data_IF_223725426907
#
_entry.id   IF_223725426907
#
_cell.length_a   1.000
_cell.length_b   1.000
_cell.length_c   1.000
_cell.angle_alpha   90.00
_cell.angle_beta   90.00
_cell.angle_gamma   90.00
#
_symmetry.space_group_name_H-M   'P 1'
#
loop_
_entity.id
_entity.type
_entity.pdbx_description
1 polymer ?
#
# COMPACT_ATOMS: atom_id res chain seq x y z
N UNK A 1 4.66 -8.27 27.13
CA UNK A 1 3.99 -7.00 27.47
C UNK A 1 4.43 -5.77 26.86
N UNK A 2 5.39 -5.38 26.66
CA UNK A 2 5.96 -4.56 25.72
C UNK A 2 5.58 -4.28 24.15
N UNK A 3 5.24 -5.48 23.44
CA UNK A 3 4.68 -5.65 22.12
C UNK A 3 3.25 -5.17 21.87
N UNK A 4 2.27 -5.33 22.53
CA UNK A 4 1.27 -5.22 23.07
C UNK A 4 1.03 -3.49 23.50
N UNK A 5 1.32 -2.83 23.89
CA UNK A 5 1.64 -1.29 24.25
C UNK A 5 2.36 -0.49 22.93
N UNK A 6 2.98 -1.27 22.24
CA UNK A 6 3.64 -1.10 20.42
C UNK A 6 2.75 -0.84 19.44
N UNK A 7 2.41 -1.64 19.61
CA UNK A 7 0.56 -2.28 18.83
C UNK A 7 -0.75 -1.01 19.09
N UNK A 8 -0.42 -0.98 19.69
CA UNK A 8 -2.22 -0.04 20.38
C UNK A 8 -1.58 1.59 20.33
N UNK A 9 -0.24 1.77 20.04
CA UNK A 9 0.36 3.04 19.77
C UNK A 9 0.32 3.27 18.43
N UNK A 10 0.67 2.38 17.32
CA UNK A 10 0.66 2.39 15.97
C UNK A 10 -0.84 2.61 15.33
N UNK A 11 -1.88 1.71 15.87
CA UNK A 11 -3.23 1.52 15.45
C UNK A 11 -3.67 3.51 15.69
N UNK A 12 -3.32 3.61 17.15
CA UNK A 12 -3.47 5.27 17.44
C UNK A 12 -3.65 6.19 16.45
N UNK A 13 -1.91 6.01 16.40
CA UNK A 13 -0.83 6.92 15.23
C UNK A 13 -0.91 6.63 13.99
N UNK A 14 -1.73 5.63 13.70
CA UNK A 14 -2.75 5.71 12.26
C UNK A 14 -4.07 5.88 11.76
N UNK A 15 -4.50 5.84 12.60
CA UNK A 15 -5.90 6.45 12.81
C UNK A 15 -6.39 7.56 13.18
N UNK A 16 -5.66 8.40 13.66
CA UNK A 16 -5.15 9.85 14.08
C UNK A 16 -4.80 10.67 12.78
N UNK A 17 -3.87 10.36 11.77
CA UNK A 17 -3.57 10.12 10.34
C UNK A 17 -4.31 10.33 9.47
N UNK A 18 -5.00 8.96 9.56
CA UNK A 18 -6.17 8.63 8.48
C UNK A 18 -7.17 9.73 8.80
N UNK A 19 -7.67 10.20 10.10
CA UNK A 19 -8.77 10.73 10.50
C UNK A 19 -8.67 12.96 10.09
N UNK A 20 -6.75 12.87 9.84
CA UNK A 20 -6.46 14.52 9.43
C UNK A 20 -6.52 14.71 8.02
N UNK A 21 -6.40 13.41 7.14
CA UNK A 21 -6.19 13.71 6.14
C UNK A 21 -7.09 13.05 5.55
N UNK A 22 -8.50 12.88 5.84
CA UNK A 22 -9.21 11.45 4.92
C UNK A 22 -9.86 12.20 3.60
N UNK A 23 -9.41 13.31 3.80
CA UNK A 23 -10.44 13.89 1.65
C UNK A 23 -9.10 14.35 1.52
N UNK A 24 -7.36 14.11 1.78
CA UNK A 24 -6.51 14.40 0.65
C UNK A 24 -6.09 13.53 -0.27
N UNK A 25 -6.51 12.97 -0.87
CA UNK A 25 -6.26 11.59 -1.65
C UNK A 25 -7.17 11.54 -2.92
N UNK A 26 -6.98 11.21 -4.39
CA UNK A 26 -8.22 11.42 -5.39
C UNK A 26 -9.08 10.45 -5.31
N UNK A 27 -10.24 10.62 -5.16
CA UNK A 27 -11.42 9.66 -5.42
C UNK A 27 -11.72 9.27 -7.06
N UNK A 28 -11.06 10.12 -7.91
CA UNK A 28 -11.82 9.66 -9.36
C UNK A 28 -10.14 9.33 -10.33
N UNK A 29 -10.43 9.17 -11.26
CA UNK A 29 -9.21 8.28 -12.27
C UNK A 29 -9.22 9.51 -13.50
N UNK A 30 -8.15 10.46 -13.59
CA UNK A 30 -8.30 11.48 -14.92
C UNK A 30 -8.10 11.21 -16.19
N UNK A 31 -7.51 9.26 -16.28
CA UNK A 31 -6.47 8.89 -17.30
C UNK A 31 -6.97 7.03 -17.47
N UNK A 32 -6.92 7.53 -18.93
CA UNK A 32 -7.05 5.92 -19.27
C UNK A 32 -5.89 5.03 -19.38
N UNK A 33 -5.99 3.72 -19.37
CA UNK A 33 -4.99 3.01 -19.07
C UNK A 33 -3.16 3.17 -18.30
N UNK A 34 -4.20 3.59 -16.88
CA UNK A 34 -3.01 3.88 -15.85
C UNK A 34 -1.81 2.56 -15.67
N UNK A 35 -0.43 2.70 -15.67
CA UNK A 35 0.27 1.64 -15.48
C UNK A 35 0.45 1.72 -14.24
N UNK A 36 0.67 0.64 -13.71
CA UNK A 36 1.19 0.12 -11.99
C UNK A 36 2.65 0.71 -11.77
N UNK A 37 3.19 1.23 -10.99
CA UNK A 37 5.16 1.43 -10.77
C UNK A 37 4.64 0.67 -9.28
N UNK A 38 5.99 0.41 -9.38
CA UNK A 38 6.54 -0.08 -8.21
C UNK A 38 7.01 1.04 -6.61
N UNK A 39 6.64 1.10 -5.81
CA UNK A 39 6.60 1.51 -4.70
C UNK A 39 8.04 0.91 -3.99
N UNK A 40 9.43 1.31 -3.72
CA UNK A 40 10.63 0.22 -2.95
C UNK A 40 10.28 0.49 -1.52
N UNK A 41 9.90 1.56 -1.41
CA UNK A 41 9.81 1.22 0.35
C UNK A 41 8.97 0.61 0.85
N UNK A 42 7.66 0.16 -0.05
CA UNK A 42 6.21 -0.36 0.60
C UNK A 42 6.99 -1.98 0.08
N UNK A 43 7.35 -1.85 -0.87
CA UNK A 43 7.72 -3.00 -1.47
C UNK A 43 6.25 -3.96 -2.14
N UNK A 44 5.68 -2.64 -2.94
CA UNK A 44 4.23 -2.96 -3.25
C UNK A 44 3.69 -2.18 -4.93
N UNK A 45 2.67 -2.58 -5.46
CA UNK A 45 2.35 -1.96 -6.14
C UNK A 45 1.87 -0.63 -5.75
N UNK A 46 1.71 0.53 -6.94
CA UNK A 46 0.96 2.04 -6.96
C UNK A 46 0.43 2.72 -8.19
N UNK A 47 -0.49 3.29 -8.30
CA UNK A 47 -0.64 3.79 -9.59
C UNK A 47 -0.75 5.31 -9.79
N UNK A 48 -0.19 6.15 -10.37
CA UNK A 48 -0.03 7.26 -10.73
C UNK A 48 -1.21 7.98 -10.30
N UNK A 49 -2.43 7.80 -10.32
CA UNK A 49 -3.83 8.62 -9.79
C UNK A 49 -3.90 8.06 -8.47
N UNK A 50 -2.83 7.80 -7.66
CA UNK A 50 -3.12 7.47 -6.42
C UNK A 50 -3.09 8.40 -5.56
N UNK A 51 -2.44 9.30 -5.78
CA UNK A 51 -1.57 10.44 -5.08
C UNK A 51 -1.08 10.34 -4.25
N UNK A 52 -0.37 9.03 -4.05
CA UNK A 52 0.35 8.72 -2.94
C UNK A 52 1.68 9.15 -2.86
N UNK A 53 2.30 9.67 -3.90
CA UNK A 53 4.04 10.02 -4.12
C UNK A 53 3.71 11.84 -3.55
N UNK A 54 2.71 12.01 -3.64
CA UNK A 54 2.46 13.54 -3.81
C UNK A 54 1.78 13.82 -2.52
N UNK A 55 1.21 12.70 -0.85
CA UNK A 55 0.73 13.29 -0.49
C UNK A 55 1.63 13.49 0.53
N UNK A 56 0.87 13.62 1.94
CA UNK A 56 1.94 13.95 3.11
C UNK A 56 2.87 12.91 3.37
N UNK A 57 4.00 13.14 4.16
CA UNK A 57 4.64 12.34 4.34
C UNK A 57 4.15 11.03 5.29
N UNK A 58 3.15 11.79 6.30
CA UNK A 58 2.43 10.57 7.65
C UNK A 58 1.84 10.06 6.91
N UNK A 59 0.76 10.23 5.86
CA UNK A 59 -0.41 9.54 5.37
C UNK A 59 0.69 8.56 4.71
N UNK A 60 1.67 8.93 3.68
CA UNK A 60 2.20 7.73 3.07
C UNK A 60 3.03 6.78 3.57
N UNK A 61 3.47 6.98 4.64
CA UNK A 61 4.07 6.08 5.78
C UNK A 61 2.65 5.11 6.11
N UNK A 62 1.71 5.86 6.60
CA UNK A 62 1.02 4.91 7.03
C UNK A 62 0.13 4.13 5.69
N UNK A 63 0.11 4.39 4.24
CA UNK A 63 -0.31 3.58 3.61
C UNK A 63 0.43 2.75 3.06
N UNK A 64 1.91 2.70 3.11
CA UNK A 64 2.98 1.80 2.79
C UNK A 64 2.44 0.57 3.17
N UNK A 65 1.47 0.40 4.16
CA UNK A 65 0.96 -1.11 5.12
C UNK A 65 -0.23 -1.24 4.16
N UNK A 66 -1.11 -0.39 3.66
CA UNK A 66 -2.29 -0.30 2.84
C UNK A 66 -1.93 -0.88 1.54
N UNK A 67 -0.52 -0.37 0.81
CA UNK A 67 -0.39 -0.89 0.00
C UNK A 67 0.47 -2.47 -0.56
N UNK A 68 0.61 -2.76 1.09
CA UNK A 68 1.16 -4.22 1.13
C UNK A 68 0.34 -5.07 1.15
N UNK A 69 -0.90 -4.95 2.19
CA UNK A 69 -1.94 -5.52 1.98
C UNK A 69 -2.65 -5.53 0.99
N UNK A 70 -2.52 -4.56 0.23
CA UNK A 70 -3.37 -4.95 -1.39
C UNK A 70 -2.35 -5.54 -2.35
N UNK A 71 -1.46 -5.30 -2.62
CA UNK A 71 0.00 -6.16 -3.37
C UNK A 71 -0.23 -7.62 -2.56
N UNK A 72 -0.45 -7.93 -1.33
CA UNK A 72 -0.77 -9.33 -1.28
C UNK A 72 -2.11 -9.53 -1.82
N UNK A 73 -3.03 -9.11 -2.05
CA UNK A 73 -4.06 -9.48 -2.53
C UNK A 73 -4.15 -9.90 -3.61
N UNK A 74 -3.27 -8.79 -4.43
CA UNK A 74 -3.21 -9.38 -6.03
C UNK A 74 -2.19 -10.07 -6.38
N UNK A 75 -0.99 -10.77 -5.73
CA UNK A 75 -0.14 -11.77 -5.79
C UNK A 75 -0.82 -13.07 -5.14
N UNK A 76 -1.22 -13.23 -3.99
CA UNK A 76 -1.46 -14.38 -3.28
C UNK A 76 0.28 -14.67 -2.64
N UNK A 77 0.86 -14.47 -3.02
CA UNK A 77 2.21 -13.99 -2.20
C UNK A 77 2.80 -13.05 -1.28
N UNK A 78 3.04 -13.08 -0.02
CA UNK A 78 3.49 -12.72 0.35
C UNK A 78 4.86 -13.44 1.61
N UNK A 79 6.08 -13.45 1.70
CA UNK A 79 7.28 -13.84 2.44
C UNK A 79 6.80 -13.24 3.35
N UNK A 80 5.57 -12.40 3.88
CA UNK A 80 5.67 -12.12 5.28
C UNK A 80 4.94 -12.84 6.37
N UNK A 81 5.26 -13.30 7.52
CA UNK A 81 4.29 -13.78 8.57
C UNK A 81 3.07 -13.83 8.79
N UNK A 82 2.31 -14.49 8.88
CA UNK A 82 0.83 -14.33 9.39
C UNK A 82 0.71 -13.06 9.87
N UNK A 83 1.14 -12.55 11.14
CA UNK A 83 0.89 -11.46 12.18
C UNK A 83 1.32 -10.21 11.18
N UNK A 84 2.45 -10.12 10.55
CA UNK A 84 2.20 -8.79 9.57
C UNK A 84 1.48 -8.57 8.25
N UNK A 85 0.35 -9.54 7.62
CA UNK A 85 -0.18 -9.49 7.08
C UNK A 85 -1.23 -9.34 7.84
N UNK A 86 -1.97 -9.50 8.69
CA UNK A 86 -2.81 -9.25 9.91
C UNK A 86 -3.05 -7.71 10.66
N UNK A 87 -1.52 -7.45 10.59
CA UNK A 87 -1.74 -5.75 10.86
C UNK A 87 -2.28 -4.43 9.49
N UNK A 88 -1.35 -5.28 8.47
CA UNK A 88 -1.54 -4.68 7.18
C UNK A 88 -2.87 -4.95 6.99
N UNK A 89 -3.70 -5.72 7.04
CA UNK A 89 -4.90 -6.55 6.74
C UNK A 89 -5.99 -5.07 7.42
N UNK A 90 -5.82 -4.89 8.85
CA UNK A 90 -6.18 -3.95 9.77
C UNK A 90 -6.43 -2.93 9.11
N UNK A 91 -5.11 -2.46 9.23
CA UNK A 91 -4.87 -0.26 8.26
C UNK A 91 -5.69 -0.58 7.24
N UNK A 92 -5.43 -1.49 5.88
CA UNK A 92 -5.95 -1.42 5.09
C UNK A 92 -7.54 -1.50 5.30
N UNK A 93 -8.56 -2.16 6.08
CA UNK A 93 -9.69 -1.80 6.67
C UNK A 93 -10.10 -0.66 6.74
N UNK A 94 -9.19 -0.40 8.06
CA UNK A 94 -9.50 1.23 8.49
C UNK A 94 -8.82 2.17 7.37
N UNK A 95 -8.31 2.19 6.59
CA UNK A 95 -8.18 2.90 5.28
C UNK A 95 -9.76 3.12 4.79
N UNK A 96 -10.04 2.09 4.36
CA UNK A 96 -11.28 1.68 3.76
C UNK A 96 -12.22 2.66 4.43
N UNK A 97 -12.50 2.85 5.71
CA UNK A 97 -13.33 3.56 6.40
C UNK A 97 -13.19 5.20 6.46
N UNK A 98 -12.12 5.65 6.44
CA UNK A 98 -11.81 6.81 6.23
C UNK A 98 -11.31 7.36 4.80
N UNK A 99 -10.82 6.33 3.88
CA UNK A 99 -11.04 6.85 2.23
C UNK A 99 -11.95 6.27 1.34
N UNK A 100 -13.18 6.10 1.37
CA UNK A 100 -14.43 5.15 1.13
C UNK A 100 -14.05 5.25 -0.53
N UNK A 101 -13.95 6.41 -1.06
CA UNK A 101 -13.87 6.44 -2.62
C UNK A 101 -12.39 6.74 -3.01
N UNK A 102 -11.26 6.07 -2.45
CA UNK A 102 -9.91 6.13 -2.86
C UNK A 102 -9.78 5.18 -4.12
N UNK A 103 -9.69 6.32 -5.15
CA UNK A 103 -9.51 5.15 -6.58
C UNK A 103 -8.54 3.66 -6.14
N UNK A 104 -6.92 3.76 -5.65
CA UNK A 104 -6.63 2.85 -5.12
C UNK A 104 -7.62 1.54 -4.45
N UNK A 105 -8.57 1.90 -4.25
CA UNK A 105 -9.52 0.72 -3.70
C UNK A 105 -10.75 0.16 -4.50
N UNK A 106 -10.31 0.30 -5.89
CA UNK A 106 -10.82 0.00 -7.15
C UNK A 106 -10.80 -1.65 -7.16
N UNK A 107 -11.54 -2.54 -7.15
CA UNK A 107 -11.87 -3.76 -7.51
C UNK A 107 -10.21 -4.26 -7.98
N UNK A 108 -10.90 -4.28 -9.63
CA UNK A 108 -9.25 -4.45 -10.38
C UNK A 108 -7.99 -4.45 -9.73
N UNK A 109 -7.25 -3.67 -8.89
CA UNK A 109 -6.24 -3.44 -8.07
C UNK A 109 -6.27 -3.96 -6.72
N UNK A 110 -7.54 -4.84 -6.41
CA UNK A 110 -7.53 -5.50 -5.35
C UNK A 110 -7.76 -6.77 -5.35
N UNK A 111 -7.78 -7.15 -6.48
CA UNK A 111 -8.13 -8.86 -6.54
C UNK A 111 -7.08 -9.73 -7.67
N UNK A 112 -6.58 -10.81 -7.37
CA UNK A 112 -5.77 -11.46 -8.00
C UNK A 112 -5.65 -11.25 -9.00
N UNK A 113 -4.69 -11.25 -9.56
CA UNK A 113 -4.29 -10.71 -11.00
C UNK A 113 -2.82 -11.41 -11.45
N UNK A 114 -2.85 -12.39 -12.42
CA UNK A 114 -1.61 -12.76 -12.71
C UNK A 114 -0.55 -12.04 -14.19
N UNK A 115 -1.11 -11.41 -14.25
CA UNK A 115 -0.16 -10.07 -15.12
C UNK A 115 0.35 -9.19 -14.36
N UNK A 116 -0.29 -8.65 -13.54
CA UNK A 116 -0.18 -7.80 -12.42
C UNK A 116 1.25 -8.09 -11.38
N UNK A 117 1.05 -9.86 -11.28
CA UNK A 117 2.19 -10.59 -10.61
C UNK A 117 2.99 -10.92 -11.11
N UNK A 118 3.47 -11.26 -12.50
CA UNK A 118 4.19 -11.28 -13.20
C UNK A 118 5.33 -9.63 -13.56
N UNK A 119 4.53 -8.76 -13.94
CA UNK A 119 5.20 -7.29 -13.50
C UNK A 119 5.54 -7.05 -12.00
N UNK A 120 5.21 -7.42 -10.95
CA UNK A 120 5.90 -7.36 -9.88
C UNK A 120 6.74 -8.04 -9.60
N UNK A 121 6.86 -8.66 -9.81
CA UNK A 121 8.17 -10.25 -9.93
C UNK A 121 9.52 -9.14 -11.14
N UNK A 122 9.15 -9.06 -11.94
CA UNK A 122 10.28 -8.22 -12.91
C UNK A 122 10.40 -6.87 -12.06
N UNK A 123 9.37 -5.66 -11.62
CA UNK A 123 10.17 -4.77 -10.68
C UNK A 123 11.00 -5.49 -9.61
N UNK A 124 10.26 -6.42 -8.59
CA UNK A 124 11.81 -6.73 -7.73
C UNK A 124 12.41 -7.11 -8.61
N UNK A 125 13.08 -7.99 -9.20
CA UNK A 125 14.12 -8.28 -9.86
C UNK A 125 15.09 -7.02 -10.10
N UNK A 126 14.40 -6.10 -10.83
CA UNK A 126 15.30 -5.01 -10.91
C UNK A 126 15.26 -3.85 -10.37
N UNK A 127 14.44 -3.72 -8.93
CA UNK A 127 15.07 -3.33 -7.91
C UNK A 127 15.78 -3.83 -6.96
N UNK A 128 16.25 -4.84 -6.79
CA UNK A 128 17.58 -5.76 -6.45
C UNK A 128 18.47 -5.63 -7.07
N UNK A 129 18.62 -5.50 -8.41
CA UNK A 129 19.61 -4.98 -9.20
C UNK A 129 20.05 -3.58 -9.49
N UNK A 130 19.25 -2.70 -9.23
CA UNK A 130 19.74 -1.52 -8.59
C UNK A 130 20.35 -0.77 -7.37
N UNK A 131 20.00 -1.81 -6.32
CA UNK A 131 20.72 -2.05 -4.95
C UNK A 131 22.02 -2.05 -5.07
N UNK A 132 21.79 -3.54 -6.00
CA UNK A 132 23.34 -4.39 -5.27
C UNK A 132 24.40 -3.33 -6.19
N UNK A 133 24.02 -2.59 -7.43
CA UNK A 133 24.71 -1.60 -8.03
C UNK A 133 25.39 -0.38 -7.21
N UNK A 134 24.36 -0.28 -5.72
CA UNK A 134 24.59 1.25 -5.39
C UNK A 134 25.81 1.05 -4.48
N UNK A 135 25.12 -0.41 -3.64
CA UNK A 135 26.21 -1.06 -2.53
C UNK A 135 27.76 -1.31 -3.14
#
# INVERSE_FOLDING_TARGET
MFKLIEIGFQKFVVKRVFKKYRNSLPTTTAYDNLKPKYHILAGSLVWEDEGIAECHPKLGNAFRYVLRYRTYLISRELSDTKNTNKRNKQTFELAKKYFPNWVGFDKSRCTYNAELVDRLKRFQKVSEWNIDKIS
#
